data_IF_423250037820
#
_entry.id   IF_423250037820
#
_cell.length_a   1.000
_cell.length_b   1.000
_cell.length_c   1.000
_cell.angle_alpha   90.00
_cell.angle_beta   90.00
_cell.angle_gamma   90.00
#
_symmetry.space_group_name_H-M   'P 1'
#
loop_
_entity.id
_entity.type
_entity.pdbx_description
1 polymer ?
#
# COMPACT_ATOMS: atom_id res chain seq x y z
N UNK A 1 49.79 -2.10 -20.97
CA UNK A 1 50.71 -2.42 -20.63
C UNK A 1 51.84 -1.20 -20.94
N UNK A 2 52.19 -0.27 -19.75
CA UNK A 2 53.13 0.41 -19.83
C UNK A 2 53.37 0.17 -18.76
N UNK A 3 54.76 0.00 -18.14
CA UNK A 3 55.40 -0.45 -17.04
C UNK A 3 56.14 0.76 -16.55
N UNK A 4 56.04 1.14 -15.39
CA UNK A 4 57.10 2.33 -14.55
C UNK A 4 57.56 1.61 -13.46
N UNK A 5 58.86 1.03 -13.08
CA UNK A 5 59.16 0.27 -11.70
C UNK A 5 60.16 1.22 -10.73
N UNK A 6 59.45 2.02 -10.26
CA UNK A 6 59.88 2.42 -8.73
C UNK A 6 59.78 1.41 -7.91
N UNK A 7 59.86 0.67 -6.63
CA UNK A 7 61.16 0.83 -5.69
C UNK A 7 60.88 1.17 -4.33
N UNK A 8 59.77 0.13 -4.04
CA UNK A 8 59.36 0.24 -2.86
C UNK A 8 58.53 -1.60 -2.67
N UNK A 9 58.28 -2.38 -2.55
CA UNK A 9 57.58 -3.94 -2.99
C UNK A 9 56.20 -4.12 -2.32
N UNK A 10 55.39 -3.33 -2.05
CA UNK A 10 53.91 -3.17 -1.95
C UNK A 10 53.21 -3.15 -3.41
N UNK A 11 52.68 -3.83 -4.11
CA UNK A 11 51.48 -4.22 -5.51
C UNK A 11 50.73 -4.12 -5.11
N UNK A 12 50.09 -2.98 -4.34
CA UNK A 12 48.36 -2.31 -4.01
C UNK A 12 47.76 -3.21 -5.15
N UNK A 13 47.38 -4.30 -4.89
CA UNK A 13 46.71 -4.98 -6.02
C UNK A 13 45.37 -4.63 -5.42
N UNK A 14 44.48 -3.18 -5.79
CA UNK A 14 43.36 -3.00 -5.29
C UNK A 14 42.48 -4.26 -6.11
N UNK A 15 41.99 -5.11 -5.70
CA UNK A 15 40.79 -5.82 -6.72
C UNK A 15 39.87 -4.91 -7.53
N UNK A 16 40.04 -4.78 -8.77
CA UNK A 16 38.93 -4.69 -9.58
C UNK A 16 37.85 -5.29 -8.71
N UNK A 17 37.31 -5.04 -7.62
CA UNK A 17 35.89 -5.42 -7.30
C UNK A 17 35.02 -4.97 -8.99
N UNK A 18 33.76 -5.86 -8.81
CA UNK A 18 32.94 -5.57 -9.92
C UNK A 18 32.58 -4.60 -9.49
N UNK A 19 32.81 -3.29 -9.55
CA UNK A 19 32.57 -1.80 -8.92
C UNK A 19 30.93 -1.74 -9.38
N UNK A 20 29.96 -2.19 -8.17
CA UNK A 20 28.55 -1.54 -8.33
C UNK A 20 28.48 -0.20 -8.46
N UNK A 21 28.10 -0.30 -9.78
CA UNK A 21 28.09 1.55 -10.74
C UNK A 21 27.65 2.24 -9.40
N UNK A 22 28.69 3.48 -9.19
CA UNK A 22 28.24 3.84 -8.59
C UNK A 22 26.50 4.67 -8.21
N UNK A 23 26.47 5.78 -7.59
CA UNK A 23 24.87 6.30 -8.03
C UNK A 23 24.66 7.10 -8.96
N UNK A 24 25.33 7.53 -9.87
CA UNK A 24 25.18 8.38 -10.92
C UNK A 24 24.06 7.45 -11.84
N UNK A 25 24.83 5.90 -12.05
CA UNK A 25 24.21 4.77 -13.40
C UNK A 25 22.87 4.73 -12.95
N UNK A 26 22.29 5.10 -11.88
CA UNK A 26 20.96 5.17 -11.40
C UNK A 26 19.96 6.28 -12.48
N UNK A 27 20.88 7.27 -12.38
CA UNK A 27 20.18 8.40 -13.55
C UNK A 27 20.44 8.31 -14.88
N UNK A 28 21.46 7.51 -15.55
CA UNK A 28 21.36 6.95 -17.15
C UNK A 28 20.06 6.88 -17.64
N UNK A 29 20.09 7.35 -18.58
CA UNK A 29 18.86 7.71 -19.82
C UNK A 29 17.41 7.92 -19.19
N UNK A 30 17.25 8.75 -17.86
CA UNK A 30 16.77 9.19 -17.43
C UNK A 30 16.76 11.08 -18.16
N UNK A 31 15.83 11.97 -18.41
CA UNK A 31 15.47 12.88 -18.79
C UNK A 31 15.69 13.73 -17.75
N UNK A 32 15.38 15.31 -17.66
CA UNK A 32 15.90 15.86 -16.57
C UNK A 32 14.70 15.83 -15.79
N UNK A 33 13.73 16.21 -15.81
CA UNK A 33 12.96 16.06 -14.87
C UNK A 33 12.67 14.85 -13.76
N UNK A 34 12.89 13.77 -14.62
CA UNK A 34 13.03 12.14 -14.26
C UNK A 34 14.37 12.21 -13.24
N UNK A 35 15.51 12.88 -13.68
CA UNK A 35 16.56 12.77 -12.70
C UNK A 35 16.45 13.76 -11.62
N UNK A 36 16.03 14.76 -11.89
CA UNK A 36 14.98 15.80 -10.10
C UNK A 36 14.83 14.74 -9.52
N UNK A 37 13.78 14.45 -9.67
CA UNK A 37 12.97 13.37 -9.09
C UNK A 37 13.41 12.30 -8.38
N UNK A 38 14.27 11.53 -9.22
CA UNK A 38 14.68 10.75 -8.58
C UNK A 38 16.21 10.89 -7.28
N UNK A 39 16.94 12.19 -7.66
CA UNK A 39 17.68 12.45 -6.95
C UNK A 39 17.33 13.22 -5.73
N UNK A 40 15.96 13.79 -5.38
CA UNK A 40 15.12 14.18 -4.17
C UNK A 40 14.81 12.89 -3.31
N UNK A 41 16.11 12.44 -2.64
CA UNK A 41 16.20 11.18 -1.63
C UNK A 41 15.23 11.72 -0.57
N UNK A 42 15.09 12.83 0.12
CA UNK A 42 14.46 12.85 1.61
C UNK A 42 13.63 14.15 1.45
N UNK A 43 12.25 14.08 2.29
CA UNK A 43 11.29 14.52 2.20
C UNK A 43 10.17 14.99 1.34
N UNK A 44 9.18 15.61 1.76
CA UNK A 44 8.03 15.15 0.51
C UNK A 44 8.16 15.01 -0.83
N UNK A 45 7.68 15.17 -1.90
CA UNK A 45 7.67 15.19 -3.17
C UNK A 45 6.64 14.20 -3.66
N UNK A 46 6.27 15.14 -4.58
CA UNK A 46 4.91 15.01 -5.28
C UNK A 46 5.40 15.37 -7.54
N UNK A 47 4.94 13.76 -7.62
CA UNK A 47 5.53 13.73 -9.27
C UNK A 47 4.47 13.29 -10.12
N UNK A 48 3.61 14.30 -10.37
CA UNK A 48 2.65 14.47 -11.80
C UNK A 48 3.27 14.45 -13.10
N UNK A 49 2.71 13.23 -13.70
CA UNK A 49 3.47 12.69 -14.79
C UNK A 49 1.83 11.76 -15.47
N UNK A 50 2.21 12.16 -16.70
CA UNK A 50 0.67 11.48 -17.22
C UNK A 50 1.18 10.03 -17.82
N UNK A 51 -0.06 9.33 -18.85
CA UNK A 51 0.23 7.85 -19.31
C UNK A 51 1.87 7.99 -20.06
N UNK A 52 2.52 6.65 -19.81
CA UNK A 52 3.83 6.33 -20.67
C UNK A 52 5.07 7.55 -20.14
N UNK A 53 4.76 8.25 -19.34
CA UNK A 53 5.89 9.15 -18.93
C UNK A 53 7.20 8.56 -17.95
N UNK A 54 7.37 7.09 -17.72
CA UNK A 54 7.99 6.17 -16.98
C UNK A 54 7.67 6.63 -15.37
N UNK A 55 6.47 7.11 -14.36
CA UNK A 55 5.94 6.82 -13.03
C UNK A 55 7.08 5.92 -12.52
N UNK A 56 6.43 4.68 -12.36
CA UNK A 56 7.44 3.24 -11.95
C UNK A 56 8.51 3.57 -12.49
N UNK A 57 9.37 3.49 -13.22
CA UNK A 57 10.68 3.85 -13.40
C UNK A 57 11.05 4.89 -12.78
N UNK A 58 10.60 6.12 -12.55
CA UNK A 58 10.92 7.34 -11.36
C UNK A 58 10.59 6.83 -10.35
N UNK A 59 9.66 5.77 -9.68
CA UNK A 59 9.59 5.43 -8.41
C UNK A 59 10.54 4.72 -7.88
N UNK A 60 11.21 3.16 -8.62
CA UNK A 60 12.33 2.11 -8.33
C UNK A 60 13.59 3.01 -8.42
N UNK A 61 13.86 3.99 -9.50
CA UNK A 61 15.08 4.37 -9.92
C UNK A 61 15.47 5.40 -8.33
N UNK A 62 14.29 6.46 -8.10
CA UNK A 62 14.41 7.22 -6.45
C UNK A 62 14.81 5.95 -5.54
N UNK A 63 13.87 5.06 -5.21
CA UNK A 63 14.38 4.30 -4.30
C UNK A 63 16.02 3.64 -4.22
N UNK A 64 16.49 3.52 -4.93
CA UNK A 64 17.27 1.95 -5.70
C UNK A 64 18.25 3.24 -5.19
N UNK A 65 18.20 4.69 -5.48
CA UNK A 65 19.37 5.65 -5.53
C UNK A 65 18.91 6.22 -4.32
N UNK A 66 18.20 6.75 -3.36
CA UNK A 66 18.18 7.13 -1.95
C UNK A 66 18.99 5.62 -0.86
N UNK A 67 19.15 4.63 -1.57
CA UNK A 67 19.29 3.56 -1.28
C UNK A 67 21.38 3.15 -1.34
N UNK A 68 21.36 3.64 -2.72
CA UNK A 68 22.81 3.74 -3.04
C UNK A 68 23.73 4.90 -2.51
N UNK A 69 22.57 5.86 -2.31
CA UNK A 69 23.51 7.25 -1.69
C UNK A 69 23.64 6.82 0.21
N UNK A 70 22.97 6.09 0.55
CA UNK A 70 23.13 6.23 2.34
C UNK A 70 21.99 6.72 3.04
N UNK A 71 20.66 7.80 1.57
CA UNK A 71 20.20 8.55 2.54
C UNK A 71 18.90 7.65 3.05
N UNK A 72 18.46 6.18 2.60
CA UNK A 72 17.79 5.31 3.25
C UNK A 72 18.53 3.95 3.19
N UNK A 73 18.45 3.46 4.51
CA UNK A 73 18.19 1.44 4.44
C UNK A 73 17.42 0.92 3.76
N UNK A 74 18.23 0.00 3.09
CA UNK A 74 16.99 -0.62 2.19
C UNK A 74 15.51 -1.40 2.91
N UNK A 75 15.87 -1.98 4.24
CA UNK A 75 14.94 -2.43 5.24
C UNK A 75 13.83 -1.10 5.58
N UNK A 76 13.87 -0.23 5.24
CA UNK A 76 13.25 1.10 5.60
C UNK A 76 12.47 1.31 4.87
N UNK A 77 12.71 1.25 3.58
CA UNK A 77 11.58 1.26 2.47
C UNK A 77 10.27 0.97 2.00
N UNK A 78 9.24 1.39 1.89
CA UNK A 78 8.08 0.89 1.26
C UNK A 78 7.71 1.26 0.12
N UNK A 79 7.38 0.08 -0.52
CA UNK A 79 6.60 1.02 -2.53
C UNK A 79 5.49 0.34 -1.76
N UNK A 80 4.63 1.35 -2.49
CA UNK A 80 3.33 1.05 -2.18
C UNK A 80 2.49 1.31 -3.46
N UNK A 81 1.78 0.38 -4.11
CA UNK A 81 0.54 0.43 -5.24
C UNK A 81 0.00 -0.13 -4.97
N UNK A 82 -1.08 0.11 -6.21
CA UNK A 82 -2.42 -0.30 -6.33
C UNK A 82 -3.11 -1.68 -6.76
N UNK A 83 -2.19 -2.77 -7.65
CA UNK A 83 -2.59 -3.66 -7.74
C UNK A 83 -1.41 -5.16 -7.43
N UNK A 84 -1.51 -6.01 -7.34
CA UNK A 84 -0.78 -7.20 -6.60
C UNK A 84 0.27 -7.47 -7.89
N UNK A 85 -0.20 -7.36 -9.07
CA UNK A 85 0.67 -7.31 -10.10
C UNK A 85 1.51 -6.27 -10.33
N UNK A 86 1.36 -4.89 -10.23
CA UNK A 86 2.18 -4.29 -9.97
C UNK A 86 3.18 -3.79 -8.71
N UNK A 87 3.11 -4.24 -7.36
CA UNK A 87 3.62 -4.90 -6.60
C UNK A 87 5.29 -5.80 -7.36
N UNK A 88 4.77 -6.88 -7.97
CA UNK A 88 5.47 -7.80 -8.23
C UNK A 88 5.99 -7.48 -9.05
N UNK A 89 5.67 -6.89 -10.15
CA UNK A 89 6.68 -6.17 -11.11
C UNK A 89 7.55 -4.74 -10.34
N UNK A 90 7.12 -4.29 -9.24
CA UNK A 90 7.80 -3.67 -8.82
C UNK A 90 8.97 -4.07 -7.73
N UNK A 91 8.79 -5.30 -7.01
CA UNK A 91 9.73 -6.09 -6.22
C UNK A 91 10.90 -6.78 -7.23
N UNK A 92 10.54 -7.14 -8.92
CA UNK A 92 11.46 -7.48 -9.43
C UNK A 92 12.84 -6.54 -10.39
N UNK A 93 11.87 -5.18 -10.62
CA UNK A 93 12.54 -3.80 -10.73
C UNK A 93 13.59 -3.75 -9.69
N UNK A 94 13.34 -3.35 -8.50
CA UNK A 94 13.88 -3.03 -7.56
C UNK A 94 15.09 -4.66 -7.14
N UNK A 95 14.93 -5.90 -7.40
CA UNK A 95 15.98 -6.73 -8.26
C UNK A 95 16.76 -6.59 -9.06
N UNK A 96 16.22 -6.14 -10.17
CA UNK A 96 16.98 -5.37 -11.44
C UNK A 96 18.07 -4.15 -10.83
N UNK A 97 17.44 -3.55 -10.46
CA UNK A 97 18.83 -2.30 -9.70
C UNK A 97 19.83 -2.79 -8.47
N UNK A 98 19.73 -4.26 -8.56
CA UNK A 98 20.79 -4.49 -7.48
C UNK A 98 20.08 -4.41 -5.52
N UNK A 99 18.63 -4.01 -5.83
CA UNK A 99 18.03 -4.12 -4.48
C UNK A 99 17.22 -4.88 -4.41
N UNK A 100 17.44 -6.25 -4.07
CA UNK A 100 16.63 -7.50 -3.25
C UNK A 100 15.85 -7.60 -2.46
N UNK A 101 15.02 -7.44 -1.81
CA UNK A 101 14.45 -7.57 -1.08
C UNK A 101 13.47 -6.16 0.18
N UNK A 102 14.02 -5.25 -1.09
CA UNK A 102 12.81 -3.69 -1.14
C UNK A 102 11.31 -4.33 -0.92
N UNK A 103 10.62 -3.80 0.07
CA UNK A 103 9.37 -4.19 0.39
C UNK A 103 8.30 -3.27 -0.86
N UNK A 104 8.02 -4.43 -1.58
CA UNK A 104 6.62 -3.31 -2.71
C UNK A 104 5.75 -4.16 -2.42
N UNK A 105 4.08 -3.61 -2.01
CA UNK A 105 3.17 -3.97 -1.69
C UNK A 105 2.20 -3.39 -2.25
N UNK A 106 0.84 -3.73 -2.53
CA UNK A 106 -0.44 -3.01 -2.29
C UNK A 106 -1.20 -2.74 -0.91
N UNK A 107 -1.45 -1.13 -0.77
CA UNK A 107 -2.17 -1.14 0.85
C UNK A 107 -2.63 -2.50 1.43
N UNK A 108 -3.54 -2.81 0.33
CA UNK A 108 -3.91 -4.31 1.51
C UNK A 108 -3.35 -5.58 2.06
N UNK A 109 -2.29 -5.62 1.25
CA UNK A 109 -0.86 -6.72 1.29
C UNK A 109 -0.31 -5.84 2.89
N UNK A 110 0.29 -4.96 2.66
CA UNK A 110 1.14 -3.80 3.66
C UNK A 110 0.11 -3.96 5.32
N UNK A 111 -1.32 -3.83 4.79
CA UNK A 111 -2.06 -3.55 6.16
C UNK A 111 -2.34 -5.21 6.61
N UNK A 112 -2.47 -6.17 5.92
CA UNK A 112 -2.40 -7.65 6.41
C UNK A 112 -1.19 -8.07 6.76
N UNK A 113 -0.06 -7.41 6.16
CA UNK A 113 0.80 -8.29 6.77
C UNK A 113 1.22 -7.26 8.37
N UNK A 114 0.71 -6.20 8.83
CA UNK A 114 0.95 -5.98 9.85
C UNK A 114 -0.32 -6.68 10.74
N UNK A 115 -1.92 -6.57 10.41
CA UNK A 115 -2.03 -6.94 11.21
C UNK A 115 -2.02 -9.06 11.38
N UNK A 116 -1.41 -9.68 10.59
CA UNK A 116 -1.04 -11.30 10.97
C UNK A 116 0.42 -10.47 11.67
N UNK A 117 0.95 -9.71 11.84
CA UNK A 117 1.92 -9.43 12.98
C UNK A 117 1.39 -9.21 14.36
N UNK A 118 0.66 -8.37 14.71
CA UNK A 118 -0.02 -8.01 15.77
C UNK A 118 -1.27 -8.89 16.45
N UNK A 119 -1.70 -9.96 15.65
CA UNK A 119 -3.06 -10.45 15.82
C UNK A 119 -3.13 -11.40 16.85
N UNK A 120 -1.46 -12.16 17.09
CA UNK A 120 -1.34 -13.41 18.13
C UNK A 120 -1.42 -12.38 19.76
N UNK A 121 -0.71 -11.33 19.46
CA UNK A 121 -0.34 -11.06 20.70
C UNK A 121 -1.50 -10.15 21.47
N UNK A 122 -2.54 -9.94 20.62
CA UNK A 122 -3.74 -8.79 20.78
C UNK A 122 -5.20 -9.99 21.49
N UNK A 123 -5.03 -11.43 20.64
CA UNK A 123 -6.13 -12.04 20.11
C UNK A 123 -5.81 -13.10 21.50
N UNK A 124 -4.95 -13.32 22.30
CA UNK A 124 -4.44 -14.63 22.88
C UNK A 124 -3.97 -15.48 22.54
N UNK A 125 -2.79 -15.35 21.62
CA UNK A 125 -2.12 -16.05 20.42
C UNK A 125 -2.83 -17.17 19.65
N UNK A 126 -4.15 -16.60 19.06
CA UNK A 126 -4.88 -16.82 17.82
C UNK A 126 -4.21 -16.17 16.79
N UNK A 127 -4.55 -16.55 15.22
CA UNK A 127 -3.74 -16.55 13.93
C UNK A 127 -5.47 -15.36 13.54
N UNK A 128 -4.42 -14.31 12.57
CA UNK A 128 -5.76 -13.58 11.86
C UNK A 128 -6.46 -13.91 10.81
N UNK A 129 -7.90 -13.65 10.91
CA UNK A 129 -8.41 -14.23 10.00
C UNK A 129 -8.36 -14.23 8.72
N UNK A 130 -8.82 -15.49 8.05
CA UNK A 130 -8.60 -15.55 6.23
C UNK A 130 -9.48 -14.26 5.41
N UNK A 131 -8.74 -13.97 4.55
CA UNK A 131 -9.32 -12.96 3.50
C UNK A 131 -10.73 -13.49 2.73
N UNK A 132 -11.67 -12.98 3.10
CA UNK A 132 -12.52 -13.27 2.64
C UNK A 132 -12.89 -12.85 0.74
N UNK A 133 -12.71 -13.77 0.00
CA UNK A 133 -12.34 -13.93 -1.91
C UNK A 133 -13.53 -13.15 -2.40
N UNK A 134 -15.17 -13.52 -2.18
CA UNK A 134 -15.67 -12.85 -2.68
C UNK A 134 -17.28 -12.33 -1.78
N UNK A 135 -17.35 -11.24 -1.24
CA UNK A 135 -18.37 -10.71 -0.73
C UNK A 135 -19.80 -11.71 -1.09
N UNK A 136 -19.92 -11.90 -2.40
CA UNK A 136 -21.53 -12.61 -2.65
C UNK A 136 -21.56 -13.56 -1.82
N UNK A 137 -20.67 -14.57 -1.39
CA UNK A 137 -20.38 -16.07 -0.85
C UNK A 137 -21.41 -16.11 0.66
N UNK A 138 -20.98 -14.31 1.23
CA UNK A 138 -21.67 -14.34 2.33
C UNK A 138 -23.08 -13.19 1.73
N UNK A 139 -22.87 -12.43 0.65
CA UNK A 139 -24.19 -11.74 0.64
C UNK A 139 -25.67 -12.41 0.05
N UNK A 140 -25.04 -13.70 -1.24
CA UNK A 140 -25.99 -14.02 -1.80
C UNK A 140 -27.13 -14.31 -0.59
N UNK A 141 -26.69 -15.12 -0.09
CA UNK A 141 -27.88 -15.44 1.13
C UNK A 141 -28.83 -14.37 1.63
N UNK A 142 -28.37 -13.43 1.97
CA UNK A 142 -28.89 -12.22 2.92
C UNK A 142 -29.69 -11.36 1.66
N UNK A 143 -29.20 -11.04 0.35
CA UNK A 143 -30.27 -10.68 -0.85
C UNK A 143 -31.44 -11.54 -1.20
N UNK A 144 -31.24 -12.99 -1.00
CA UNK A 144 -32.78 -13.67 -0.89
C UNK A 144 -33.22 -13.52 -0.36
N UNK A 145 -32.93 -13.23 0.84
CA UNK A 145 -34.11 -12.90 1.93
C UNK A 145 -35.04 -11.79 1.83
N UNK A 146 -34.36 -10.60 0.91
CA UNK A 146 -35.08 -8.97 0.85
C UNK A 146 -36.26 -9.15 0.69
N UNK A 147 -37.08 -8.84 0.94
CA UNK A 147 -38.57 -8.97 1.10
C UNK A 147 -39.23 -8.44 -0.70
N UNK A 148 -40.32 -8.61 -1.15
CA UNK A 148 -41.08 -8.86 -2.37
C UNK A 148 -40.20 -7.84 -3.52
N UNK A 149 -40.66 -6.72 -3.09
CA UNK A 149 -39.92 -5.29 -3.77
C UNK A 149 -38.73 -4.79 -3.82
N UNK A 150 -37.69 -5.51 -3.18
CA UNK A 150 -36.12 -5.30 -3.24
C UNK A 150 -35.63 -6.69 -3.99
N UNK A 151 -36.36 -7.51 -4.20
CA UNK A 151 -35.61 -9.36 -4.51
C UNK A 151 -34.67 -9.35 -6.13
N UNK A 152 -34.99 -7.80 -6.53
CA UNK A 152 -33.93 -7.69 -7.83
C UNK A 152 -32.99 -7.34 -7.75
N UNK A 153 -32.19 -6.51 -6.13
CA UNK A 153 -31.47 -6.16 -6.03
C UNK A 153 -29.68 -6.78 -6.27
N UNK A 154 -29.13 -6.15 -7.24
CA UNK A 154 -27.99 -7.27 -7.14
C UNK A 154 -27.09 -7.32 -5.99
N UNK A 155 -26.30 -8.55 -6.29
CA UNK A 155 -24.76 -8.86 -5.06
C UNK A 155 -24.21 -7.32 -5.47
N UNK A 156 -23.73 -6.83 -6.45
CA UNK A 156 -23.54 -6.45 -6.39
C UNK A 156 -23.38 -4.82 -6.16
N UNK A 157 -24.56 -4.64 -6.23
CA UNK A 157 -24.83 -3.41 -6.17
C UNK A 157 -24.93 -2.88 -4.22
N UNK A 158 -25.17 -4.12 -3.63
CA UNK A 158 -24.75 -4.64 -1.91
C UNK A 158 -23.70 -4.22 -1.47
N UNK A 159 -22.42 -4.93 -2.08
CA UNK A 159 -21.12 -5.59 -2.08
C UNK A 159 -20.40 -3.77 -2.35
N UNK A 160 -20.65 -3.04 -3.72
CA UNK A 160 -20.27 -1.34 -3.64
C UNK A 160 -21.02 -0.32 -2.66
N UNK A 161 -21.83 -0.45 -2.05
CA UNK A 161 -22.45 0.12 -1.29
C UNK A 161 -21.90 -0.18 0.61
N UNK A 162 -21.43 -1.65 0.48
CA UNK A 162 -20.72 -1.79 1.62
C UNK A 162 -19.42 -1.21 1.64
N UNK A 163 -18.54 -1.87 0.53
CA UNK A 163 -17.94 -1.36 0.00
C UNK A 163 -17.73 0.34 0.67
N UNK A 164 -18.23 1.36 -0.28
CA UNK A 164 -18.10 3.02 0.00
C UNK A 164 -18.45 3.14 1.07
N UNK A 165 -19.39 2.54 2.15
CA UNK A 165 -19.13 2.74 3.90
C UNK A 165 -18.40 3.01 4.45
N UNK A 166 -17.47 1.56 4.08
CA UNK A 166 -16.58 0.74 4.89
C UNK A 166 -15.44 1.75 4.39
N UNK A 167 -15.03 2.19 3.43
CA UNK A 167 -13.98 2.64 3.24
C UNK A 167 -14.28 4.30 3.92
N UNK A 168 -15.00 4.80 4.19
CA UNK A 168 -15.75 5.90 4.83
C UNK A 168 -16.03 5.78 6.68
N UNK A 169 -15.58 4.37 6.78
CA UNK A 169 -16.11 3.91 8.19
C UNK A 169 -17.11 4.28 8.82
N UNK A 170 -18.23 4.06 7.80
CA UNK A 170 -19.82 4.60 8.16
C UNK A 170 -20.09 3.00 8.77
N UNK A 171 -20.54 2.96 10.11
CA UNK A 171 -21.20 1.56 10.89
C UNK A 171 -22.65 1.54 9.82
N UNK A 172 -23.13 -0.21 10.64
CA UNK A 172 -24.15 -0.23 9.74
C UNK A 172 -25.56 0.84 10.49
N UNK A 173 -25.33 0.98 11.84
CA UNK A 173 -26.05 1.87 12.59
C UNK A 173 -26.27 3.28 11.91
N UNK A 174 -24.79 4.39 11.98
CA UNK A 174 -24.80 5.06 11.27
C UNK A 174 -25.45 5.29 9.68
N UNK A 175 -25.21 4.50 8.97
CA UNK A 175 -25.57 4.15 7.36
C UNK A 175 -26.86 5.09 7.31
N UNK A 176 -27.96 4.72 7.62
CA UNK A 176 -29.31 5.87 7.70
C UNK A 176 -29.36 7.06 7.48
N UNK A 177 -28.13 7.81 8.33
CA UNK A 177 -27.73 9.44 8.25
C UNK A 177 -26.90 9.67 7.29
N UNK A 178 -25.70 8.89 7.45
CA UNK A 178 -24.58 9.43 6.51
C UNK A 178 -24.00 8.66 5.11
N UNK A 179 -24.92 7.54 4.88
CA UNK A 179 -24.62 7.10 3.93
C UNK A 179 -26.30 5.90 3.20
N UNK A 180 -27.70 6.80 3.78
CA UNK A 180 -29.01 6.54 2.85
C UNK A 180 -29.39 7.04 1.87
N UNK A 181 -28.58 7.78 1.17
CA UNK A 181 -28.83 8.40 0.04
C UNK A 181 -28.09 7.96 -0.88
N UNK A 182 -27.05 6.91 -0.90
CA UNK A 182 -26.35 5.78 -1.48
C UNK A 182 -27.09 4.30 -2.05
N UNK A 183 -28.04 3.83 -0.29
CA UNK A 183 -28.67 2.52 -0.59
C UNK A 183 -29.39 2.58 -1.65
N UNK A 184 -28.68 1.01 -2.30
CA UNK A 184 -29.66 0.78 -3.19
C UNK A 184 -30.91 -0.11 -3.16
N UNK A 185 -31.67 -0.44 -1.73
CA UNK A 185 -32.76 -0.22 -0.96
C UNK A 185 -32.70 0.57 0.15
N UNK A 186 -34.08 0.66 0.83
CA UNK A 186 -34.30 1.49 2.04
C UNK A 186 -33.35 1.50 2.61
N UNK A 187 -32.80 2.74 3.30
CA UNK A 187 -31.49 2.84 4.00
C UNK A 187 -31.78 2.07 5.30
N UNK A 188 -32.86 2.18 5.72
CA UNK A 188 -32.48 0.91 6.94
C UNK A 188 -32.87 -0.56 7.03
N UNK A 189 -33.49 -0.66 6.08
CA UNK A 189 -33.24 -2.28 5.22
C UNK A 189 -31.92 -2.39 4.61
N UNK A 190 -30.93 -1.42 4.38
CA UNK A 190 -29.63 -1.56 3.77
C UNK A 190 -28.65 -2.17 5.12
N UNK A 191 -29.07 -0.74 6.45
CA UNK A 191 -28.84 -1.05 7.36
C UNK A 191 -28.54 -2.75 8.19
N UNK A 192 -29.52 -3.16 8.23
CA UNK A 192 -29.74 -4.23 8.68
C UNK A 192 -28.99 -5.64 7.58
N UNK A 193 -29.16 -5.53 6.37
CA UNK A 193 -28.28 -6.30 5.77
C UNK A 193 -26.71 -5.90 5.75
N UNK A 194 -26.42 -4.82 5.93
CA UNK A 194 -25.01 -5.02 6.02
C UNK A 194 -24.57 -5.11 7.63
N UNK A 195 -25.51 -5.33 8.49
CA UNK A 195 -25.22 -5.24 10.11
C UNK A 195 -25.14 -6.92 10.07
N UNK A 196 -26.08 -7.52 9.07
CA UNK A 196 -25.77 -8.94 8.93
C UNK A 196 -24.71 -9.77 8.20
N UNK A 197 -24.29 -9.06 7.31
CA UNK A 197 -23.35 -9.19 6.30
C UNK A 197 -22.14 -8.93 7.39
N UNK A 198 -21.80 -8.17 8.67
CA UNK A 198 -20.42 -7.99 9.49
C UNK A 198 -20.84 -8.97 10.17
N UNK A 199 -21.75 -9.41 10.92
CA UNK A 199 -22.30 -10.72 11.85
C UNK A 199 -22.13 -12.16 11.04
N UNK A 200 -22.08 -12.08 9.51
CA UNK A 200 -21.89 -13.17 8.84
C UNK A 200 -20.52 -13.52 8.82
N UNK A 201 -19.51 -12.29 8.65
CA UNK A 201 -18.05 -12.54 8.43
C UNK A 201 -17.69 -12.72 9.90
N UNK A 202 -17.93 -12.66 11.08
CA UNK A 202 -17.62 -12.75 12.12
C UNK A 202 -17.67 -14.10 12.53
N UNK A 203 -18.71 -15.16 12.35
CA UNK A 203 -19.29 -16.02 12.85
C UNK A 203 -18.34 -17.25 11.75
N UNK A 204 -17.91 -16.77 10.30
CA UNK A 204 -17.27 -17.47 8.96
C UNK A 204 -15.50 -17.34 9.84
N UNK A 205 -14.83 -16.45 10.60
CA UNK A 205 -13.81 -16.24 10.67
C UNK A 205 -13.16 -15.74 9.88
N UNK A 206 -13.65 -14.67 8.82
CA UNK A 206 -13.43 -14.02 7.90
C UNK A 206 -13.37 -12.68 7.69
N UNK A 207 -12.32 -11.82 7.02
CA UNK A 207 -12.46 -10.64 6.62
C UNK A 207 -12.47 -10.33 5.60
N UNK A 208 -12.88 -9.33 4.92
CA UNK A 208 -12.62 -8.74 3.86
C UNK A 208 -11.90 -7.62 3.54
N UNK A 209 -11.51 -7.36 2.38
CA UNK A 209 -10.57 -6.06 1.87
C UNK A 209 -10.68 -4.90 2.68
N UNK A 210 -11.85 -4.46 2.72
CA UNK A 210 -11.69 -2.86 3.32
C UNK A 210 -11.83 -3.07 5.20
N UNK A 211 -12.09 -4.44 5.73
CA UNK A 211 -11.63 -5.09 6.97
C UNK A 211 -10.44 -4.88 6.79
N UNK A 212 -9.33 -5.35 5.99
CA UNK A 212 -7.91 -5.20 6.35
C UNK A 212 -6.74 -3.79 6.39
N UNK A 213 -7.93 -3.03 6.11
CA UNK A 213 -7.31 -1.23 6.02
C UNK A 213 -7.95 -0.79 7.55
N UNK A 214 -9.20 -1.21 7.72
CA UNK A 214 -10.12 -0.88 9.24
C UNK A 214 -9.76 -0.74 10.05
N UNK A 215 -9.54 -2.22 10.21
CA UNK A 215 -8.72 -2.99 11.25
C UNK A 215 -7.23 -2.81 12.01
N UNK A 216 -6.59 -2.40 10.23
CA UNK A 216 -4.89 -2.36 10.68
C UNK A 216 -5.14 -0.47 11.22
N UNK A 217 -5.65 0.59 10.73
CA UNK A 217 -5.97 1.90 11.42
C UNK A 217 -6.56 2.00 12.20
N UNK A 218 -7.56 1.60 12.73
CA UNK A 218 -8.11 0.73 14.14
C UNK A 218 -6.44 0.22 15.02
N UNK A 219 -5.75 -0.51 15.04
CA UNK A 219 -4.81 -0.92 15.49
C UNK A 219 -3.62 0.32 16.08
N UNK A 220 -3.12 1.00 14.29
CA UNK A 220 -2.58 2.06 14.84
C UNK A 220 -2.80 3.37 15.20
N UNK A 221 -4.39 3.48 15.45
CA UNK A 221 -4.71 4.75 16.43
C UNK A 221 -4.65 4.35 17.87
N UNK A 222 -5.06 2.93 17.88
CA UNK A 222 -5.54 2.36 19.63
C UNK A 222 -4.22 1.82 20.17
N UNK A 223 -3.36 1.71 19.51
CA UNK A 223 -1.83 0.86 20.28
C UNK A 223 -0.69 1.63 19.62
N UNK A 224 -0.60 2.71 20.90
CA UNK A 224 1.14 3.55 20.09
C UNK A 224 1.73 2.71 20.45
N UNK A 225 2.36 1.12 21.01
CA UNK A 225 3.43 0.75 20.55
C UNK A 225 3.76 0.38 19.79
N UNK A 226 2.34 -0.56 18.53
CA UNK A 226 2.00 -1.12 17.59
C UNK A 226 2.62 0.11 16.62
N UNK A 227 2.43 1.34 16.66
CA UNK A 227 2.62 2.24 15.77
C UNK A 227 3.77 2.96 15.63
N UNK A 228 4.29 3.01 16.74
CA UNK A 228 5.99 3.01 16.52
C UNK A 228 6.62 1.94 16.30
N UNK A 229 6.41 0.55 16.43
CA UNK A 229 6.88 -0.66 16.13
C UNK A 229 6.74 -0.69 14.11
N UNK A 230 5.96 -0.61 13.66
CA UNK A 230 5.55 0.00 12.10
C UNK A 230 6.36 1.29 11.82
N UNK A 231 6.03 2.63 12.16
CA UNK A 231 7.53 3.20 11.68
C UNK A 231 8.57 3.10 12.09
N UNK A 232 9.20 2.39 12.75
CA UNK A 232 10.57 2.44 13.31
C UNK A 232 11.08 1.48 12.20
N UNK A 233 10.01 0.74 11.66
CA UNK A 233 10.45 -0.30 10.31
C UNK A 233 10.07 -0.09 9.05
N UNK A 234 9.33 0.65 9.06
CA UNK A 234 9.26 1.80 7.62
C UNK A 234 9.09 3.11 7.70
N UNK A 235 10.46 3.53 7.24
CA UNK A 235 10.56 5.38 7.82
C UNK A 235 10.29 6.10 6.19
N UNK A 236 10.65 5.73 5.20
CA UNK A 236 10.51 5.68 3.65
C UNK A 236 9.50 4.76 3.05
N UNK A 237 8.60 6.48 2.12
CA UNK A 237 7.90 5.62 1.26
C UNK A 237 7.59 6.42 -0.13
N UNK A 238 7.32 5.33 -0.90
CA UNK A 238 6.42 5.62 -2.48
C UNK A 238 5.62 5.27 -2.65
N UNK A 239 4.46 5.82 -2.85
CA UNK A 239 3.28 5.75 -3.51
C UNK A 239 2.90 5.75 -5.13
N UNK A 240 2.57 4.76 -6.38
CA UNK A 240 2.03 4.97 -7.35
C UNK A 240 1.13 4.69 -7.45
N UNK A 241 0.37 5.33 -8.32
CA UNK A 241 -1.00 5.64 -9.00
C UNK A 241 -1.78 6.61 -7.80
N UNK A 242 -1.03 7.43 -7.04
CA UNK A 242 -1.82 8.13 -5.87
C UNK A 242 -3.02 8.42 -5.94
N UNK A 243 -3.25 9.07 -7.24
CA UNK A 243 -4.93 9.71 -7.47
C UNK A 243 -6.15 8.56 -7.36
N UNK A 244 -5.63 7.48 -7.17
CA UNK A 244 -6.77 5.81 -7.13
C UNK A 244 -7.15 6.31 -5.27
N UNK A 245 -5.97 6.81 -4.61
CA UNK A 245 -6.05 6.67 -3.42
C UNK A 245 -7.14 6.68 -2.73
N UNK A 246 -8.20 6.00 -1.89
CA UNK A 246 -9.20 6.11 -1.02
C UNK A 246 -8.51 7.02 0.17
N UNK A 247 -9.99 7.62 0.78
CA UNK A 247 -9.56 8.38 2.74
C UNK A 247 -9.12 7.04 3.14
N UNK A 248 -9.61 5.86 3.37
CA UNK A 248 -8.94 5.16 4.55
C UNK A 248 -7.44 4.55 3.99
N UNK A 249 -6.83 4.37 2.92
CA UNK A 249 -5.48 4.11 2.56
C UNK A 249 -4.54 5.69 2.90
N UNK A 250 -5.18 6.52 2.58
CA UNK A 250 -4.94 7.52 2.74
C UNK A 250 -4.65 8.04 4.82
N UNK A 251 -5.58 7.66 5.30
CA UNK A 251 -5.61 7.93 6.50
C UNK A 251 -4.79 6.65 7.42
N UNK A 252 -4.09 5.43 6.40
CA UNK A 252 -3.26 4.64 6.94
C UNK A 252 -2.12 4.88 6.77
N UNK A 253 -1.73 5.63 5.62
CA UNK A 253 -0.38 6.46 5.09
C UNK A 253 0.04 7.23 6.09
N UNK A 254 -0.65 8.32 6.44
CA UNK A 254 -0.49 9.29 7.46
C UNK A 254 0.03 8.47 8.87
N UNK A 255 -1.09 7.25 9.36
CA UNK A 255 -0.26 6.53 10.70
C UNK A 255 0.84 6.11 10.25
N UNK A 256 1.15 5.23 9.01
CA UNK A 256 2.52 5.06 8.91
C UNK A 256 4.07 5.72 8.70
N UNK A 257 3.22 7.34 8.12
CA UNK A 257 4.59 8.02 8.10
C UNK A 257 4.53 8.85 9.79
N UNK A 258 3.45 9.12 10.28
CA UNK A 258 3.73 9.67 11.93
C UNK A 258 4.64 11.16 11.66
N UNK A 259 5.69 11.10 12.16
CA UNK A 259 6.00 12.43 11.88
C UNK A 259 7.38 12.56 10.75
N UNK A 260 7.21 11.20 10.21
CA UNK A 260 8.13 11.36 9.34
C UNK A 260 7.32 12.01 7.69
N UNK A 261 8.61 12.52 7.43
CA UNK A 261 7.94 13.59 6.08
C UNK A 261 8.82 12.96 4.66
N UNK A 262 9.37 11.55 4.49
CA UNK A 262 10.15 10.96 3.68
C UNK A 262 9.04 10.15 2.81
N UNK A 263 7.92 10.95 2.40
CA UNK A 263 6.85 10.07 1.14
C UNK A 263 7.33 10.80 -0.59
N UNK A 264 7.34 10.15 -1.01
CA UNK A 264 6.62 10.55 -2.41
C UNK A 264 5.93 9.71 -3.01
N UNK A 265 4.74 10.68 -3.43
CA UNK A 265 3.68 9.97 -4.59
C UNK A 265 4.10 10.67 -5.85
N UNK A 266 3.44 9.32 -6.60
CA UNK A 266 3.16 10.05 -8.05
C UNK A 266 1.72 9.44 -8.63
N UNK A 267 1.05 10.37 -9.63
CA UNK A 267 -0.18 10.59 -9.92
C UNK A 267 -0.40 10.85 -11.09
N UNK A 268 -1.84 10.80 -11.61
CA UNK A 268 -1.91 11.47 -13.22
C UNK A 268 -3.31 11.89 -12.71
N UNK A 269 -3.45 13.33 -12.40
CA UNK A 269 -4.81 13.86 -12.09
C UNK A 269 -5.88 13.30 -13.21
N UNK A 270 -5.44 13.32 -14.50
CA UNK A 270 -6.41 12.90 -15.18
C UNK A 270 -6.99 11.72 -15.77
N UNK A 271 -6.37 10.84 -14.86
CA UNK A 271 -6.45 9.89 -14.73
C UNK A 271 -7.19 8.89 -13.50
N UNK A 272 -7.65 10.11 -12.64
CA UNK A 272 -8.42 9.80 -11.89
C UNK A 272 -9.60 9.43 -12.29
N UNK A 273 -10.23 7.73 -11.66
CA UNK A 273 -11.06 7.10 -12.19
C UNK A 273 -12.32 6.41 -10.67
N UNK A 274 -11.96 6.98 -9.56
CA UNK A 274 -12.43 6.74 -8.56
C UNK A 274 -12.87 7.83 -7.60
#
# INVERSE_FOLDING_TARGET
>A
MHSAVSGEGYAVVVPTDTLTAGPARLLDGLNEAQREAVSITSGPLAIIAGAGSGKTRVISHRAAYAIQTGAVEADKVLLVTFTEKAAAEMVERMAALGQPGVAARTFHAAALAQLRHFWPSRHGGEKAPAILDSKARLLAPLARRLPGGYAFTTVKDLAEAIEWAKVRRITPDRWPAEGGDRAPIPAELFARVYADYERAKVRAGVIDFEDMLVETVNLLETDDQAARLVRARKTWFSVDEYQDTNALAERLLELWLGDSRDLAVVGDPDQTIY
#
